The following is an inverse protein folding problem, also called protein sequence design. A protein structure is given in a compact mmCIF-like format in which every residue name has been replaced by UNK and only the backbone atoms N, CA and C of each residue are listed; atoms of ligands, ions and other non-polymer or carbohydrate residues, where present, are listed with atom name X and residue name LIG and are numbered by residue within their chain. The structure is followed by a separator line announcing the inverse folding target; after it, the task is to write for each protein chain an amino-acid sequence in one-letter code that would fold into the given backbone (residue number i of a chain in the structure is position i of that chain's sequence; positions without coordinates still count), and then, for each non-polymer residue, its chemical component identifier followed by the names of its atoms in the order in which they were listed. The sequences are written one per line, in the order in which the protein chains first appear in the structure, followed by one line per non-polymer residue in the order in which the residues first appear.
data_IF_266128915121
#
_entry.id   IF_266128915121
#
_cell.length_a   1.000
_cell.length_b   1.000
_cell.length_c   1.000
_cell.angle_alpha   90.00
_cell.angle_beta   90.00
_cell.angle_gamma   90.00
#
_symmetry.space_group_name_H-M   'P 1'
#
loop_
_entity.id
_entity.type
_entity.pdbx_description
1 polymer ?
#
# COMPACT_ATOMS: atom_id res chain seq x y z
N UNK A 1 5.73 0.11 -21.18
CA UNK A 1 5.78 -0.35 -19.73
C UNK A 1 6.93 0.17 -19.06
N UNK A 2 7.18 -0.17 -18.11
CA UNK A 2 8.85 0.30 -17.50
C UNK A 2 9.67 -0.82 -17.97
N UNK A 3 10.76 -1.13 -18.11
CA UNK A 3 11.77 -2.05 -18.23
C UNK A 3 12.49 -2.69 -16.92
N UNK A 4 12.22 -2.13 -16.20
CA UNK A 4 13.31 -2.13 -14.72
C UNK A 4 11.83 -2.65 -13.42
N UNK A 5 12.40 -3.88 -13.44
CA UNK A 5 11.12 -4.10 -12.31
C UNK A 5 11.31 -3.48 -11.14
N UNK A 6 12.42 -2.45 -10.77
CA UNK A 6 12.60 -1.26 -9.36
C UNK A 6 11.35 -0.23 -9.46
N UNK A 7 11.39 -0.24 -10.54
CA UNK A 7 10.50 0.98 -11.20
C UNK A 7 8.83 0.53 -10.51
N UNK A 8 8.69 -0.93 -11.43
CA UNK A 8 7.25 -1.44 -10.84
C UNK A 8 7.31 -1.46 -9.47
N UNK A 9 7.59 -1.97 -8.65
CA UNK A 9 7.78 -1.99 -7.08
C UNK A 9 7.55 -0.60 -6.77
N UNK A 10 7.97 0.44 -7.33
CA UNK A 10 8.06 2.03 -6.51
C UNK A 10 6.64 2.00 -6.85
N UNK A 11 6.47 2.13 -8.30
CA UNK A 11 5.08 2.56 -8.30
C UNK A 11 3.93 1.82 -7.60
N UNK A 12 4.27 -0.13 -7.63
CA UNK A 12 3.27 -0.72 -6.60
C UNK A 12 2.85 0.51 -5.23
N UNK A 13 4.32 0.49 -4.69
CA UNK A 13 4.45 1.41 -3.30
C UNK A 13 3.66 2.36 -3.14
N UNK A 14 3.48 3.33 -4.46
CA UNK A 14 2.97 4.75 -4.44
C UNK A 14 1.39 4.55 -4.52
N UNK A 15 1.08 3.00 -5.65
CA UNK A 15 -0.56 2.94 -5.29
C UNK A 15 -1.06 2.31 -3.90
N UNK A 16 0.25 1.43 -3.40
CA UNK A 16 -0.53 0.85 -2.10
C UNK A 16 -0.83 1.81 -0.99
N UNK A 17 -0.09 2.88 -1.13
CA UNK A 17 -0.08 3.93 -0.11
C UNK A 17 -0.98 5.30 -0.69
N UNK A 18 -1.12 4.75 -1.54
CA UNK A 18 -3.33 5.82 -2.07
C UNK A 18 -4.34 5.30 -1.79
N UNK A 19 -3.73 3.38 -2.15
CA UNK A 19 -5.36 2.76 -1.61
C UNK A 19 -5.33 2.73 -0.10
N UNK A 20 -4.35 2.95 0.89
CA UNK A 20 -4.52 3.22 2.35
C UNK A 20 -5.39 4.62 2.40
N UNK A 21 -4.69 5.16 2.26
CA UNK A 21 -5.40 6.28 2.15
C UNK A 21 -6.90 6.52 1.63
N UNK A 22 -7.39 6.28 0.68
CA UNK A 22 -8.49 6.20 0.32
C UNK A 22 -9.83 5.16 1.26
N UNK A 23 -8.93 4.07 1.38
CA UNK A 23 -9.61 3.01 2.30
C UNK A 23 -9.80 3.57 3.88
N UNK A 24 -8.99 4.41 4.52
CA UNK A 24 -8.72 5.45 5.61
C UNK A 24 -10.04 6.30 5.38
N UNK A 25 -9.81 6.63 4.22
CA UNK A 25 -11.34 7.84 3.85
C UNK A 25 -12.46 7.42 4.14
N UNK A 26 -12.62 6.61 3.11
CA UNK A 26 -13.94 5.25 2.92
C UNK A 26 -14.91 5.14 4.41
N UNK A 27 -13.99 4.33 5.09
CA UNK A 27 -13.65 3.79 6.47
C UNK A 27 -14.44 4.92 7.57
N UNK A 28 -14.27 6.64 7.08
CA UNK A 28 -14.23 7.34 7.82
C UNK A 28 -15.68 8.12 7.25
N UNK A 29 -15.90 7.99 6.25
CA UNK A 29 -17.36 8.54 5.87
C UNK A 29 -18.16 7.38 5.73
N UNK A 30 -18.11 6.35 5.55
CA UNK A 30 -19.14 4.84 5.76
C UNK A 30 -19.94 5.29 7.09
N UNK A 31 -21.11 5.06 6.36
CA UNK A 31 -22.35 5.35 7.51
C UNK A 31 -22.97 3.78 8.38
N UNK A 32 -23.12 3.17 7.28
CA UNK A 32 -23.00 1.39 7.66
C UNK A 32 -21.82 0.92 8.44
N UNK A 33 -21.78 0.45 9.55
CA UNK A 33 -20.88 -0.17 10.19
C UNK A 33 -19.68 -1.23 9.72
N UNK A 34 -20.93 -1.77 9.38
CA UNK A 34 -20.25 -3.02 8.14
C UNK A 34 -19.42 -3.02 6.98
N UNK A 35 -19.54 -1.95 6.27
CA UNK A 35 -18.84 -1.25 5.28
C UNK A 35 -17.60 -0.53 5.74
N UNK A 36 -17.77 0.50 6.90
CA UNK A 36 -16.85 0.96 7.53
C UNK A 36 -15.52 -0.08 8.05
N UNK A 37 -15.86 -1.23 8.56
CA UNK A 37 -15.01 -2.03 8.96
C UNK A 37 -14.36 -2.86 7.96
N UNK A 38 -15.05 -3.32 6.97
CA UNK A 38 -14.62 -4.26 5.89
C UNK A 38 -13.70 -2.41 5.00
N UNK A 39 -13.74 -1.57 5.17
CA UNK A 39 -12.54 -0.29 4.52
C UNK A 39 -11.72 -0.56 5.63
N UNK A 40 -11.74 -0.37 7.02
CA UNK A 40 -10.42 -0.71 7.73
C UNK A 40 -9.92 -1.67 7.92
N UNK A 41 -10.65 -2.53 7.77
CA UNK A 41 -9.56 -4.33 7.25
C UNK A 41 -8.73 -3.86 6.02
N UNK A 42 -9.50 -3.43 4.62
CA UNK A 42 -8.81 -2.98 3.54
C UNK A 42 -7.59 -2.32 3.79
N UNK A 43 -7.69 -1.08 4.78
CA UNK A 43 -6.61 -0.31 4.72
C UNK A 43 -5.69 -1.44 5.58
N UNK A 44 -6.42 -2.20 6.31
CA UNK A 44 -4.68 -2.44 7.09
C UNK A 44 -3.99 -3.56 6.12
N UNK A 45 -4.98 -3.95 5.49
CA UNK A 45 -4.11 -4.88 4.33
C UNK A 45 -3.36 -4.27 3.60
N UNK A 46 -3.49 -3.02 2.89
CA UNK A 46 -2.47 -2.33 2.04
C UNK A 46 -1.29 -1.78 3.20
N UNK A 47 -1.45 -1.61 4.40
CA UNK A 47 -0.29 -1.32 5.29
C UNK A 47 0.63 -1.99 5.34
N UNK A 48 0.54 -3.27 5.54
CA UNK A 48 1.21 -4.32 5.26
C UNK A 48 1.69 -4.56 3.88
N UNK A 49 1.09 -4.27 2.87
CA UNK A 49 2.01 -4.21 1.27
C UNK A 49 2.83 -2.74 1.22
N UNK A 50 2.41 -2.02 1.69
CA UNK A 50 3.32 -0.83 1.73
C UNK A 50 4.65 -1.52 2.51
N UNK A 51 4.51 -2.00 4.02
CA UNK A 51 5.66 -2.57 4.87
C UNK A 51 6.36 -3.42 3.61
N UNK A 52 5.87 -4.75 3.21
CA UNK A 52 6.77 -5.34 2.59
C UNK A 52 7.10 -4.85 1.31
N UNK A 53 6.78 -3.83 0.53
CA UNK A 53 7.19 -3.50 -0.35
C UNK A 53 8.48 -2.36 -0.54
N UNK A 54 8.21 -1.64 0.76
CA UNK A 54 9.39 -0.89 1.56
C UNK A 54 10.30 -1.11 1.81
N UNK A 55 10.41 -2.92 2.87
CA UNK A 55 11.46 -3.49 3.15
C UNK A 55 12.25 -4.07 1.94
N UNK A 56 11.40 -4.60 0.99
CA UNK A 56 12.24 -4.51 -0.50
C UNK A 56 12.83 -3.85 -0.95
N UNK A 57 12.55 -2.65 -1.36
CA UNK A 57 13.30 -1.64 -1.99
C UNK A 57 14.33 -1.72 -0.82
N UNK A 58 14.56 -1.21 0.65
CA UNK A 58 15.63 -0.99 1.25
C UNK A 58 16.40 -2.25 1.15
N UNK A 59 16.06 -3.42 1.32
CA UNK A 59 17.59 -4.36 0.70
C UNK A 59 17.91 -4.92 -0.52
N UNK A 60 16.98 -3.95 -1.34
CA UNK A 60 17.99 -4.55 -2.83
C UNK A 60 18.79 -3.36 -2.55
N UNK A 61 18.25 -1.93 -2.37
CA UNK A 61 19.05 -0.59 -2.10
C UNK A 61 20.62 -0.71 -1.17
N UNK A 62 20.46 -1.58 -0.37
CA UNK A 62 21.58 -2.46 0.86
C UNK A 62 22.62 -3.29 -0.42
N UNK A 63 21.88 -3.78 -1.38
CA UNK A 63 23.08 -4.80 -2.12
C UNK A 63 23.69 -4.73 -2.77
N UNK A 64 23.61 -3.23 -3.61
CA UNK A 64 23.82 -2.63 -4.74
C UNK A 64 25.16 -1.53 -4.10
N UNK A 65 25.44 -1.34 -2.33
CA UNK A 65 26.65 -0.94 -1.64
C UNK A 65 27.28 -2.32 -1.07
#
# INVERSE_FOLDING_TARGET
MPDNPMEVIRMALDREKVAYRNYTEYARIATQPEIRDLFRYLAEEEKKHVKLLSDEIEKETHQEM
#
